data_IF_487558454208
#
_entry.id   IF_487558454208
#
_cell.length_a   1.000
_cell.length_b   1.000
_cell.length_c   1.000
_cell.angle_alpha   90.00
_cell.angle_beta   90.00
_cell.angle_gamma   90.00
#
_symmetry.space_group_name_H-M   'P 1'
#
loop_
_entity.id
_entity.type
_entity.pdbx_description
1 polymer ?
#
# COMPACT_ATOMS: atom_id res chain seq x y z
N UNK A 1 3.28 18.21 36.93
CA UNK A 1 1.95 18.20 36.60
C UNK A 1 1.38 17.77 35.42
N UNK A 2 1.34 18.64 33.59
CA UNK A 2 0.92 17.49 32.59
C UNK A 2 1.53 16.35 32.81
N UNK A 3 3.19 16.70 32.26
CA UNK A 3 4.03 15.68 32.18
C UNK A 3 4.35 14.29 33.59
N UNK A 4 3.76 14.43 34.88
CA UNK A 4 3.35 13.67 35.96
C UNK A 4 2.06 12.63 35.14
N UNK A 5 1.10 13.89 34.87
CA UNK A 5 0.04 12.88 34.60
C UNK A 5 0.14 11.79 34.01
N UNK A 6 0.93 12.25 32.55
CA UNK A 6 1.19 11.49 31.37
C UNK A 6 1.98 10.06 31.80
N UNK A 7 2.75 10.50 32.46
CA UNK A 7 3.63 9.62 32.86
C UNK A 7 3.01 8.23 33.51
N UNK A 8 2.10 8.76 34.53
CA UNK A 8 1.10 8.03 35.38
C UNK A 8 0.39 7.28 34.69
N UNK A 9 -0.64 7.82 33.80
CA UNK A 9 -1.32 7.29 32.52
C UNK A 9 -0.90 5.74 31.49
N UNK A 10 0.64 6.42 31.40
CA UNK A 10 1.58 5.59 30.70
C UNK A 10 1.78 4.45 31.64
N UNK A 11 2.39 4.45 32.69
CA UNK A 11 2.38 3.45 33.61
C UNK A 11 1.40 2.56 33.85
N UNK A 12 -0.12 3.07 34.00
CA UNK A 12 -1.05 2.24 34.16
C UNK A 12 -1.47 1.37 32.70
N UNK A 13 -1.03 1.82 31.78
CA UNK A 13 -1.63 1.47 29.86
C UNK A 13 -0.04 0.22 30.16
N UNK A 14 0.83 0.13 30.60
CA UNK A 14 1.99 -0.94 30.31
C UNK A 14 1.59 -1.83 31.32
N UNK A 15 1.35 -1.03 32.96
CA UNK A 15 0.76 -2.60 33.52
C UNK A 15 -0.65 -3.04 33.29
N UNK A 16 -1.05 -2.85 32.56
CA UNK A 16 -2.10 -3.19 31.96
C UNK A 16 -2.20 -4.08 30.55
N UNK A 17 -1.50 -3.79 29.86
CA UNK A 17 -1.12 -4.45 28.77
C UNK A 17 -0.11 -5.85 29.05
N UNK A 18 0.70 -5.62 30.49
CA UNK A 18 1.36 -6.59 30.67
C UNK A 18 0.89 -7.58 31.02
N UNK A 19 -0.16 -7.53 31.62
CA UNK A 19 -0.87 -8.83 32.06
C UNK A 19 -1.68 -9.54 30.48
N UNK A 20 -1.31 -8.70 29.92
CA UNK A 20 -1.65 -9.69 28.62
C UNK A 20 -0.08 -10.04 27.57
N UNK A 21 0.54 -10.01 28.48
CA UNK A 21 1.91 -9.83 27.90
C UNK A 21 2.40 -8.78 26.25
N UNK A 22 1.81 -7.95 26.55
CA UNK A 22 2.09 -6.84 25.11
C UNK A 22 2.91 -5.77 26.12
N UNK A 23 4.18 -5.41 25.58
CA UNK A 23 5.61 -4.78 26.00
C UNK A 23 5.15 -3.36 26.31
N UNK A 24 5.94 -3.38 27.01
CA UNK A 24 5.73 -1.28 27.34
C UNK A 24 6.00 -0.59 26.33
N UNK A 25 6.58 -1.17 25.17
CA UNK A 25 6.52 0.05 24.12
C UNK A 25 5.64 0.03 23.51
N UNK A 26 4.57 -0.36 23.26
CA UNK A 26 2.85 -0.20 22.56
C UNK A 26 2.48 0.88 23.44
N UNK A 27 2.42 1.33 24.77
CA UNK A 27 1.91 1.69 25.86
C UNK A 27 1.94 3.02 25.53
N UNK A 28 3.57 3.73 25.15
CA UNK A 28 4.05 5.01 24.61
C UNK A 28 2.87 5.23 23.75
N UNK A 29 2.78 4.57 22.49
CA UNK A 29 1.95 4.54 21.05
C UNK A 29 0.50 4.63 21.30
N UNK A 30 0.30 3.73 22.32
CA UNK A 30 -1.22 3.94 22.53
C UNK A 30 -1.65 5.09 22.90
N UNK A 31 -1.21 5.57 24.21
CA UNK A 31 -0.83 7.07 25.10
C UNK A 31 -1.02 8.06 24.11
N UNK A 32 0.04 8.58 22.78
CA UNK A 32 0.52 9.22 21.97
C UNK A 32 -0.50 9.83 21.08
N UNK A 33 -1.51 8.19 20.77
CA UNK A 33 -2.80 7.88 20.03
C UNK A 33 -3.82 8.53 20.35
N UNK A 34 -4.09 7.75 21.89
CA UNK A 34 -5.65 8.61 22.59
C UNK A 34 -5.25 9.62 23.45
N UNK A 35 -4.38 9.68 24.03
CA UNK A 35 -4.02 10.49 25.09
C UNK A 35 -4.77 10.81 26.32
N UNK A 36 -5.04 11.22 27.04
CA UNK A 36 -5.95 11.55 28.57
C UNK A 36 -6.83 10.72 28.24
N UNK A 37 -6.89 9.59 29.30
CA UNK A 37 -8.60 8.73 29.89
C UNK A 37 -7.93 7.37 28.42
N UNK A 38 -7.33 7.11 28.36
CA UNK A 38 -6.82 6.01 27.42
C UNK A 38 -6.87 4.76 27.77
N UNK A 39 -6.98 5.13 29.46
CA UNK A 39 -7.02 3.29 30.07
C UNK A 39 -8.40 3.23 30.07
N UNK A 40 -9.52 4.12 29.99
CA UNK A 40 -10.91 3.90 30.31
C UNK A 40 -11.56 3.61 28.81
N UNK A 41 -10.87 4.35 27.82
CA UNK A 41 -11.29 3.80 26.57
C UNK A 41 -11.20 2.46 25.91
N UNK A 42 -9.63 2.06 26.40
CA UNK A 42 -9.33 0.57 26.06
C UNK A 42 -10.33 -0.68 27.05
N UNK A 43 -10.59 0.27 28.15
CA UNK A 43 -11.60 -0.53 29.18
C UNK A 43 -13.00 -1.17 29.15
N UNK A 44 -13.68 0.47 28.51
CA UNK A 44 -14.34 0.32 27.53
C UNK A 44 -14.51 -0.49 26.00
N UNK A 45 -13.66 -0.69 25.32
CA UNK A 45 -13.21 -1.28 23.79
C UNK A 45 -11.99 -1.24 23.83
N UNK A 46 -11.82 -2.59 24.08
CA UNK A 46 -10.13 -3.30 24.10
C UNK A 46 -10.13 -3.32 22.63
N UNK A 47 -11.11 -3.57 21.64
CA UNK A 47 -10.76 -3.57 20.46
C UNK A 47 -9.93 -2.10 20.05
N UNK A 48 -10.09 -1.00 20.49
CA UNK A 48 -9.12 0.54 19.87
C UNK A 48 -7.97 0.29 19.47
N UNK A 49 -6.90 -1.23 20.68
CA UNK A 49 -5.96 -1.54 20.62
C UNK A 49 -5.43 -2.26 19.25
N UNK A 50 -6.46 -2.40 18.83
CA UNK A 50 -5.72 -2.93 17.19
C UNK A 50 -5.26 -1.80 16.42
N UNK A 51 -6.27 -0.66 16.25
CA UNK A 51 -6.60 0.80 15.80
C UNK A 51 -5.43 1.50 16.41
N UNK A 52 -4.55 1.15 17.51
CA UNK A 52 -3.55 2.37 17.71
C UNK A 52 -2.16 1.47 18.47
N UNK A 53 -2.27 0.47 18.57
CA UNK A 53 -1.29 -0.45 19.83
C UNK A 53 -0.17 -1.41 17.91
N UNK A 54 0.92 -0.64 17.74
CA UNK A 54 1.67 -1.37 16.97
C UNK A 54 2.12 -2.81 17.84
N UNK A 55 2.39 -3.90 16.84
CA UNK A 55 2.38 -4.91 16.69
C UNK A 55 1.71 -6.19 17.32
N UNK A 56 0.36 -5.13 17.52
CA UNK A 56 -1.00 -5.80 18.11
C UNK A 56 -2.20 -6.23 17.69
N UNK A 57 -2.22 -7.35 17.52
CA UNK A 57 -2.97 -8.46 16.54
C UNK A 57 -4.14 -8.47 17.19
N UNK A 58 -4.90 -9.17 16.25
CA UNK A 58 -6.93 -9.19 16.47
C UNK A 58 -6.98 -10.38 17.31
N UNK A 59 -6.28 -11.19 17.37
CA UNK A 59 -6.42 -12.49 17.99
C UNK A 59 -6.10 -12.23 19.46
N UNK A 60 -4.62 -11.62 19.57
CA UNK A 60 -4.71 -11.25 21.00
C UNK A 60 -5.06 -10.13 22.19
N UNK A 61 -5.92 -9.34 21.14
CA UNK A 61 -7.25 -8.42 21.46
C UNK A 61 -8.18 -9.17 22.06
N UNK A 62 -8.52 -9.93 21.12
CA UNK A 62 -9.88 -10.80 21.00
C UNK A 62 -9.82 -11.86 22.17
N UNK A 63 -8.92 -11.78 22.52
CA UNK A 63 -8.51 -13.26 24.38
C UNK A 63 -8.65 -12.14 25.33
N UNK A 64 -8.04 -10.95 25.33
CA UNK A 64 -8.14 -9.66 26.41
C UNK A 64 -9.36 -9.64 26.71
N UNK A 65 -10.56 -8.80 25.54
CA UNK A 65 -12.04 -8.55 25.07
C UNK A 65 -12.88 -9.86 26.14
N UNK A 66 -12.45 -10.74 25.60
CA UNK A 66 -13.22 -11.68 25.81
C UNK A 66 -12.86 -12.47 27.31
N UNK A 67 -11.82 -12.21 27.76
CA UNK A 67 -11.41 -12.36 29.88
C UNK A 67 -12.24 -11.27 30.39
N UNK A 68 -12.48 -9.99 30.21
CA UNK A 68 -13.17 -8.97 30.37
C UNK A 68 -14.50 -8.96 30.11
N UNK A 69 -14.78 -10.07 29.72
CA UNK A 69 -16.56 -10.62 29.50
C UNK A 69 -17.21 -9.67 28.45
N UNK A 70 -16.31 -9.70 27.20
CA UNK A 70 -16.98 -8.85 26.04
C UNK A 70 -17.91 -9.78 25.44
N UNK A 71 -19.19 -9.89 25.24
CA UNK A 71 -20.46 -10.64 24.52
C UNK A 71 -19.31 -11.09 22.59
N UNK A 72 -19.51 -12.42 22.56
CA UNK A 72 -19.06 -12.94 21.21
C UNK A 72 -20.19 -12.37 19.76
N UNK A 73 -20.86 -11.58 20.06
CA UNK A 73 -21.99 -11.23 19.42
C UNK A 73 -21.71 -9.29 19.16
N UNK A 74 -20.65 -8.99 19.96
CA UNK A 74 -20.71 -7.58 19.80
C UNK A 74 -19.75 -7.16 19.22
N UNK A 75 -21.04 -6.11 18.42
CA UNK A 75 -20.34 -4.99 17.11
C UNK A 75 -18.79 -4.67 17.17
N UNK A 76 -18.48 -4.09 18.42
CA UNK A 76 -17.16 -3.90 18.01
C UNK A 76 -16.07 -4.61 17.84
N UNK A 77 -16.31 -5.85 18.41
CA UNK A 77 -15.71 -7.34 18.13
C UNK A 77 -15.47 -7.32 16.37
N UNK A 78 -16.85 -7.43 16.05
CA UNK A 78 -17.10 -8.52 14.87
C UNK A 78 -16.27 -7.26 14.13
N UNK A 79 -16.62 -6.19 14.18
CA UNK A 79 -15.97 -4.91 13.26
C UNK A 79 -14.53 -4.83 12.82
N UNK A 80 -14.15 -5.21 14.32
CA UNK A 80 -12.73 -5.18 14.96
C UNK A 80 -12.19 -6.66 13.77
N UNK A 81 -12.57 -7.57 14.11
CA UNK A 81 -12.14 -8.74 13.14
C UNK A 81 -12.21 -8.44 11.48
N UNK A 82 -13.39 -8.22 11.28
CA UNK A 82 -13.66 -7.58 9.35
C UNK A 82 -12.44 -6.35 9.25
N UNK A 83 -11.91 -5.86 9.94
CA UNK A 83 -10.43 -4.89 9.69
C UNK A 83 -9.52 -5.81 9.52
N UNK A 84 -9.33 -6.62 10.71
CA UNK A 84 -8.38 -7.39 10.85
C UNK A 84 -8.13 -8.45 9.30
N UNK A 85 -8.75 -9.20 8.95
CA UNK A 85 -9.55 -9.91 7.78
C UNK A 85 -9.00 -9.54 6.79
N UNK A 86 -9.49 -8.09 6.19
CA UNK A 86 -9.16 -6.98 5.27
C UNK A 86 -7.81 -6.84 4.94
N UNK A 87 -7.13 -6.27 6.41
CA UNK A 87 -5.98 -6.05 6.64
C UNK A 87 -4.65 -7.20 6.27
N UNK A 88 -5.25 -8.59 6.75
CA UNK A 88 -4.40 -9.76 6.51
C UNK A 88 -4.81 -10.07 4.65
N UNK A 89 -6.13 -9.30 4.15
CA UNK A 89 -5.75 -10.52 2.55
C UNK A 89 -5.33 -8.68 2.28
N UNK A 90 -4.93 -7.50 2.63
CA UNK A 90 -4.25 -6.54 2.25
C UNK A 90 -2.31 -6.89 2.04
N UNK A 91 -2.06 -7.48 3.35
CA UNK A 91 -0.75 -8.12 3.19
C UNK A 91 -0.63 -8.95 2.28
N UNK A 92 -1.02 -9.89 1.77
CA UNK A 92 -1.32 -10.88 1.03
C UNK A 92 -1.14 -10.20 -0.73
N UNK A 93 -1.24 -8.97 -1.13
CA UNK A 93 -1.24 -8.49 -1.72
C UNK A 93 -2.55 -8.34 -2.70
N UNK A 94 -3.45 -8.35 -2.27
CA UNK A 94 -4.99 -8.17 -2.60
C UNK A 94 -5.67 -6.80 -1.78
N UNK A 95 -6.07 -5.73 -3.11
CA UNK A 95 -6.62 -4.69 -2.32
C UNK A 95 -8.28 -4.99 -1.95
N UNK A 96 -8.45 -5.98 -2.60
CA UNK A 96 -10.35 -6.26 -1.91
C UNK A 96 -10.25 -8.10 -2.00
N UNK A 97 -11.21 -8.41 -1.68
CA UNK A 97 -12.00 -9.81 -1.55
C UNK A 97 -13.62 -9.93 -2.10
N UNK A 98 -14.04 -11.06 -2.32
CA UNK A 98 -15.45 -11.37 -2.88
C UNK A 98 -15.97 -11.51 -1.14
N UNK A 99 -17.68 -11.09 -1.46
CA UNK A 99 -18.17 -10.92 0.08
C UNK A 99 -18.26 -12.13 0.22
N UNK A 100 -18.73 -13.15 0.18
CA UNK A 100 -18.92 -14.60 0.50
C UNK A 100 -17.68 -15.09 0.92
N UNK A 101 -16.57 -14.78 0.24
CA UNK A 101 -14.97 -15.11 1.34
C UNK A 101 -14.41 -14.55 2.42
N UNK A 102 -15.14 -13.02 2.38
CA UNK A 102 -14.95 -12.26 3.87
C UNK A 102 -16.19 -12.91 4.90
N UNK A 103 -17.07 -13.20 4.57
CA UNK A 103 -18.25 -14.04 5.48
C UNK A 103 -17.27 -15.18 6.10
N UNK A 104 -17.23 -15.92 5.07
CA UNK A 104 -16.56 -17.14 5.83
C UNK A 104 -15.15 -17.47 6.32
N UNK A 105 -14.54 -16.33 5.85
CA UNK A 105 -13.48 -16.03 6.72
C UNK A 105 -13.51 -15.87 7.68
N UNK A 106 -14.58 -14.86 8.03
CA UNK A 106 -14.75 -14.25 9.75
C UNK A 106 -15.92 -15.18 10.28
N UNK A 107 -16.42 -16.08 9.77
CA UNK A 107 -16.88 -17.19 10.73
C UNK A 107 -16.08 -18.14 11.30
N UNK A 108 -14.88 -18.48 10.80
CA UNK A 108 -13.98 -19.30 10.99
C UNK A 108 -13.20 -18.27 12.26
N UNK A 109 -12.88 -17.22 11.57
CA UNK A 109 -11.84 -16.55 12.92
C UNK A 109 -12.99 -15.81 14.14
N UNK A 110 -14.06 -15.75 14.14
CA UNK A 110 -15.03 -15.05 15.38
C UNK A 110 -15.98 -16.35 15.89
N UNK A 111 -16.24 -16.94 15.24
CA UNK A 111 -17.19 -18.75 15.30
C UNK A 111 -18.54 -17.74 16.02
N UNK A 112 -19.08 -16.71 14.99
CA UNK A 112 -20.45 -15.88 14.85
C UNK A 112 -21.40 -16.14 14.42
N UNK A 113 -22.37 -15.90 14.31
CA UNK A 113 -23.64 -16.14 13.26
C UNK A 113 -23.11 -15.68 12.21
N UNK A 114 -23.69 -16.03 11.22
CA UNK A 114 -23.76 -15.33 9.69
C UNK A 114 -24.32 -13.72 10.06
N UNK A 115 -25.42 -13.83 10.53
CA UNK A 115 -26.64 -12.53 10.96
C UNK A 115 -25.80 -11.79 11.57
N UNK A 116 -24.77 -11.69 12.56
CA UNK A 116 -23.79 -10.97 12.60
C UNK A 116 -23.12 -9.81 12.18
N UNK A 117 -22.19 -11.06 11.24
CA UNK A 117 -21.34 -10.37 10.56
C UNK A 117 -21.92 -9.27 9.36
N UNK A 118 -23.11 -10.25 8.71
CA UNK A 118 -23.63 -9.31 7.80
C UNK A 118 -24.40 -7.81 8.24
N UNK A 119 -24.75 -8.09 9.36
CA UNK A 119 -25.11 -6.69 10.18
C UNK A 119 -24.25 -6.15 10.47
N UNK A 120 -23.10 -6.70 10.93
CA UNK A 120 -21.42 -5.47 10.64
C UNK A 120 -21.11 -4.83 9.79
N UNK A 121 -21.18 -5.42 8.64
CA UNK A 121 -20.91 -4.80 7.46
C UNK A 121 -22.20 -3.58 6.72
N UNK A 122 -22.87 -4.34 7.12
CA UNK A 122 -23.95 -2.95 6.69
C UNK A 122 -23.48 -1.76 7.35
N UNK A 123 -23.13 -2.06 8.99
CA UNK A 123 -22.99 -0.49 9.33
C UNK A 123 -21.99 -0.05 9.15
N UNK A 124 -20.94 -1.08 8.91
CA UNK A 124 -19.79 -0.58 8.51
C UNK A 124 -19.70 0.71 6.96
N UNK A 125 -20.46 -0.38 6.02
CA UNK A 125 -20.56 0.32 5.17
C UNK A 125 -21.32 1.79 4.95
N UNK A 126 -21.74 1.85 5.80
CA UNK A 126 -23.10 3.13 6.26
C UNK A 126 -22.13 4.27 7.11
N UNK A 127 -21.20 3.83 7.70
CA UNK A 127 -20.12 4.76 8.28
C UNK A 127 -18.89 4.65 7.32
N UNK A 128 -19.28 4.62 6.48
CA UNK A 128 -17.62 4.31 5.11
C UNK A 128 -16.38 3.97 5.89
N UNK A 129 -16.42 2.87 6.64
CA UNK A 129 -15.46 2.30 6.77
C UNK A 129 -14.60 1.29 6.05
N UNK A 130 -15.85 0.64 4.89
CA UNK A 130 -15.33 0.04 3.90
C UNK A 130 -16.55 0.16 3.15
N UNK A 131 -15.87 -0.08 1.63
CA UNK A 131 -17.03 -0.55 0.15
C UNK A 131 -17.26 -1.37 -0.46
N UNK A 132 -18.39 -1.77 -0.44
CA UNK A 132 -19.08 -3.03 -1.33
C UNK A 132 -18.84 -2.37 -2.98
N UNK A 133 -18.54 -3.17 -3.42
CA UNK A 133 -18.47 -2.66 -5.10
C UNK A 133 -19.21 -4.33 -6.09
N UNK A 134 -20.19 -3.78 -6.59
CA UNK A 134 -21.31 -4.23 -8.05
C UNK A 134 -19.68 -4.49 -8.98
N UNK A 135 -19.82 -5.81 -9.11
CA UNK A 135 -18.69 -5.74 -10.67
C UNK A 135 -19.48 -6.34 -11.83
N UNK A 136 -19.36 -6.04 -12.70
CA UNK A 136 -20.20 -6.56 -14.03
C UNK A 136 -20.37 -7.95 -14.14
N UNK A 137 -19.47 -9.13 -13.33
CA UNK A 137 -19.41 -10.20 -13.44
C UNK A 137 -20.44 -10.92 -12.19
N UNK A 138 -21.36 -9.86 -11.91
CA UNK A 138 -22.36 -10.13 -10.67
C UNK A 138 -22.47 -10.31 -9.26
N UNK A 139 -20.75 -10.41 -9.06
CA UNK A 139 -20.01 -10.59 -7.63
C UNK A 139 -19.92 -9.00 -7.00
N UNK A 140 -20.55 -9.12 -5.35
CA UNK A 140 -20.00 -8.13 -4.75
C UNK A 140 -18.29 -8.62 -4.24
N UNK A 141 -17.68 -7.01 -4.15
CA UNK A 141 -16.32 -7.64 -3.59
C UNK A 141 -16.16 -6.33 -2.55
N UNK A 142 -15.60 -6.79 -1.58
CA UNK A 142 -15.51 -5.63 -0.24
C UNK A 142 -14.25 -5.20 -0.29
N UNK A 143 -14.07 -3.79 0.09
CA UNK A 143 -12.88 -3.16 0.19
C UNK A 143 -12.44 -2.50 1.67
N UNK A 144 -10.91 -2.44 1.74
CA UNK A 144 -11.03 -1.52 3.61
C UNK A 144 -11.72 0.26 2.40
N UNK A 145 -11.81 1.29 3.26
CA UNK A 145 -11.54 2.25 2.21
C UNK A 145 -10.23 2.81 2.17
N UNK A 146 -9.32 2.67 2.71
CA UNK A 146 -8.43 3.53 2.25
C UNK A 146 -7.84 2.56 0.86
N UNK A 147 -7.45 1.36 0.59
CA UNK A 147 -7.71 0.61 -0.18
C UNK A 147 -8.31 1.16 -1.90
N UNK A 148 -9.31 1.08 -1.67
CA UNK A 148 -10.51 1.74 -2.00
C UNK A 148 -10.38 2.54 -2.87
N UNK A 149 -10.21 3.83 -2.39
CA UNK A 149 -9.72 5.32 -2.53
C UNK A 149 -8.26 5.13 -3.42
N UNK A 150 -7.28 4.70 -2.77
CA UNK A 150 -5.96 4.33 -3.12
C UNK A 150 -5.84 3.47 -4.87
N UNK A 151 -6.76 2.50 -4.77
CA UNK A 151 -7.18 1.72 -6.37
C UNK A 151 -7.50 3.40 -7.25
N UNK A 152 -8.70 3.66 -6.73
CA UNK A 152 -9.25 4.95 -7.29
C UNK A 152 -8.75 5.84 -8.06
N UNK A 153 -7.42 6.51 -6.75
CA UNK A 153 -7.10 7.30 -7.10
C UNK A 153 -5.68 7.01 -7.85
N UNK A 154 -5.16 6.26 -7.87
CA UNK A 154 -4.36 5.72 -9.47
C UNK A 154 -4.97 5.13 -10.24
N UNK A 155 -6.08 5.02 -10.56
CA UNK A 155 -6.77 4.63 -12.12
C UNK A 155 -6.82 6.14 -12.36
N UNK A 156 -7.50 7.26 -11.63
CA UNK A 156 -7.70 8.39 -12.19
C UNK A 156 -6.23 9.22 -12.53
N UNK A 157 -4.99 8.97 -11.62
CA UNK A 157 -4.38 9.86 -12.23
C UNK A 157 -3.37 8.79 -13.83
N UNK A 158 -3.04 7.30 -13.48
CA UNK A 158 -2.84 6.51 -14.42
C UNK A 158 -4.00 7.84 -15.88
N UNK A 159 -5.32 7.52 -16.31
CA UNK A 159 -6.33 7.70 -16.93
C UNK A 159 -5.83 9.24 -17.39
N UNK A 160 -5.66 9.95 -16.34
CA UNK A 160 -5.07 11.56 -16.91
C UNK A 160 -3.64 11.91 -17.56
N UNK A 161 -2.79 10.70 -16.91
CA UNK A 161 -1.47 10.95 -17.60
C UNK A 161 -2.06 10.15 -19.20
N UNK A 162 -2.22 9.30 -19.28
CA UNK A 162 -2.96 9.04 -20.68
C UNK A 162 -3.50 9.26 -21.40
N UNK A 163 -4.37 10.72 -21.27
CA UNK A 163 -4.84 11.35 -21.95
C UNK A 163 -3.98 12.82 -21.92
N UNK A 164 -3.03 12.85 -21.37
CA UNK A 164 -2.13 14.15 -21.49
C UNK A 164 -1.59 14.33 -22.66
N UNK A 165 -2.20 15.75 -23.17
CA UNK A 165 -2.16 16.62 -24.93
C UNK A 165 -0.37 17.02 -24.85
N UNK A 166 0.32 16.88 -23.85
CA UNK A 166 1.63 18.02 -23.51
C UNK A 166 2.91 16.96 -23.98
N UNK A 167 2.53 15.45 -24.21
CA UNK A 167 3.82 14.90 -24.40
C UNK A 167 4.72 14.94 -25.75
N UNK A 168 5.97 15.28 -25.30
CA UNK A 168 6.89 15.53 -26.29
C UNK A 168 7.05 14.29 -27.44
N UNK A 169 6.71 14.17 -28.81
CA UNK A 169 6.80 12.76 -29.43
C UNK A 169 8.16 13.45 -30.36
N UNK A 170 9.18 11.81 -30.27
CA UNK A 170 10.08 12.12 -30.73
C UNK A 170 9.76 11.64 -32.79
N UNK A 171 10.13 12.38 -33.49
CA UNK A 171 9.64 12.49 -34.93
C UNK A 171 10.59 11.44 -35.57
N UNK A 172 11.94 11.55 -35.76
CA UNK A 172 13.06 10.68 -36.06
C UNK A 172 13.29 9.46 -35.57
N UNK A 173 12.67 8.67 -34.47
CA UNK A 173 12.64 7.81 -33.82
C UNK A 173 13.36 6.51 -34.45
N UNK A 174 12.77 5.90 -35.95
CA UNK A 174 13.51 4.81 -36.48
C UNK A 174 15.16 5.39 -36.95
N UNK A 175 15.30 6.36 -37.12
CA UNK A 175 16.94 7.01 -37.70
C UNK A 175 17.57 6.67 -36.24
N UNK A 176 17.06 7.34 -35.46
CA UNK A 176 17.42 7.01 -33.89
C UNK A 176 18.17 5.90 -33.51
N UNK A 177 16.71 5.34 -33.34
CA UNK A 177 17.23 4.07 -32.61
C UNK A 177 18.01 3.14 -33.45
N UNK A 178 18.53 3.14 -34.93
CA UNK A 178 19.25 2.97 -35.82
C UNK A 178 20.58 3.29 -35.38
N UNK A 179 21.26 4.53 -35.31
CA UNK A 179 22.19 5.33 -34.42
C UNK A 179 22.56 4.85 -33.16
N UNK A 180 21.47 4.39 -32.50
CA UNK A 180 21.68 4.15 -30.96
C UNK A 180 22.10 2.48 -31.16
N UNK A 181 21.21 1.88 -32.25
CA UNK A 181 22.27 0.34 -31.77
C UNK A 181 23.46 0.33 -32.46
N UNK A 182 23.92 1.05 -33.32
CA UNK A 182 25.19 0.95 -34.02
C UNK A 182 26.09 1.63 -32.69
N UNK A 183 25.66 2.59 -31.96
CA UNK A 183 26.79 3.14 -30.94
C UNK A 183 26.96 2.70 -29.54
N UNK A 184 25.63 2.01 -28.87
CA UNK A 184 26.19 0.97 -28.19
C UNK A 184 26.20 -0.27 -28.18
N UNK A 185 26.17 -0.91 -29.28
CA UNK A 185 26.43 -2.42 -29.90
C UNK A 185 25.31 -3.29 -29.70
N UNK A 186 24.18 -2.82 -29.93
CA UNK A 186 22.89 -3.70 -29.59
C UNK A 186 22.07 -3.66 -30.75
N UNK A 187 21.68 -5.35 -30.85
CA UNK A 187 20.50 -5.43 -32.17
C UNK A 187 19.10 -5.83 -31.23
N UNK A 188 18.66 -4.98 -31.87
CA UNK A 188 16.91 -4.63 -31.37
C UNK A 188 16.14 -5.77 -32.08
N UNK A 189 15.09 -7.03 -31.38
CA UNK A 189 14.64 -7.76 -32.43
C UNK A 189 13.37 -6.42 -32.63
N UNK A 190 12.64 -7.20 -33.41
CA UNK A 190 11.04 -6.29 -33.70
C UNK A 190 10.29 -6.27 -32.61
N UNK A 191 9.93 -7.07 -32.01
CA UNK A 191 9.13 -6.77 -30.67
C UNK A 191 9.27 -5.57 -29.63
N UNK A 192 10.94 -5.86 -29.71
CA UNK A 192 11.40 -4.27 -28.89
C UNK A 192 11.63 -3.38 -29.76
N UNK A 193 11.63 -3.39 -30.54
CA UNK A 193 11.52 -1.68 -31.56
C UNK A 193 10.01 -1.33 -31.49
N UNK A 194 9.04 -2.51 -31.23
CA UNK A 194 7.39 -2.06 -31.59
C UNK A 194 7.39 -1.38 -29.65
N UNK A 195 8.42 -2.04 -29.01
CA UNK A 195 7.93 -1.82 -27.81
C UNK A 195 8.53 -0.05 -27.22
N UNK A 196 9.30 0.48 -27.81
CA UNK A 196 9.88 1.61 -28.08
C UNK A 196 9.20 2.62 -28.77
N UNK A 197 8.39 1.94 -30.56
CA UNK A 197 7.99 2.87 -30.74
C UNK A 197 6.46 3.11 -29.77
N UNK A 198 5.95 2.07 -29.22
CA UNK A 198 4.61 2.22 -28.20
C UNK A 198 5.01 3.30 -27.39
N UNK A 199 6.15 3.90 -27.07
CA UNK A 199 6.49 4.53 -25.52
C UNK A 199 6.41 6.13 -26.14
N UNK A 200 6.79 5.99 -27.35
CA UNK A 200 6.83 7.27 -28.19
C UNK A 200 5.52 7.55 -28.50
N UNK A 201 4.57 6.88 -28.85
CA UNK A 201 3.26 6.88 -29.23
C UNK A 201 2.28 7.15 -28.07
N UNK A 202 2.55 6.06 -26.91
CA UNK A 202 1.63 6.43 -25.38
C UNK A 202 2.66 7.42 -24.53
N UNK A 203 1.67 8.11 -23.98
CA UNK A 203 1.98 8.19 -22.56
C UNK A 203 2.46 7.71 -21.33
N UNK A 204 1.94 6.63 -20.97
CA UNK A 204 1.74 5.30 -20.23
C UNK A 204 1.98 4.15 -20.83
N UNK A 205 3.09 3.39 -20.70
CA UNK A 205 3.14 2.31 -21.71
C UNK A 205 3.93 1.27 -20.10
N UNK A 206 3.33 -0.06 -20.35
CA UNK A 206 3.49 -1.68 -19.41
C UNK A 206 4.42 -2.13 -20.46
N UNK A 207 5.21 -2.64 -20.27
CA UNK A 207 6.35 -3.85 -21.26
C UNK A 207 6.91 -4.82 -20.20
N UNK A 208 6.34 -6.19 -20.59
CA UNK A 208 6.70 -7.37 -20.12
C UNK A 208 7.21 -8.08 -20.43
N UNK A 209 7.37 -8.84 -19.96
CA UNK A 209 8.22 -10.15 -20.35
C UNK A 209 8.95 -11.47 -19.34
N UNK A 210 9.10 -12.36 -19.64
CA UNK A 210 10.16 -13.49 -19.02
C UNK A 210 11.49 -12.78 -18.75
N UNK A 211 12.08 -14.00 -18.13
CA UNK A 211 13.30 -13.58 -17.94
C UNK A 211 14.63 -13.40 -19.30
N UNK A 212 15.55 -12.71 -19.53
CA UNK A 212 16.47 -12.71 -20.76
C UNK A 212 15.46 -12.29 -21.64
N UNK A 213 14.86 -11.86 -22.00
CA UNK A 213 13.88 -11.30 -22.81
C UNK A 213 14.36 -9.74 -23.26
N UNK A 214 15.51 -9.11 -22.90
CA UNK A 214 16.22 -8.36 -23.39
C UNK A 214 15.32 -6.64 -22.49
N UNK A 215 14.30 -7.04 -21.18
CA UNK A 215 14.18 -5.52 -21.28
C UNK A 215 14.26 -4.68 -20.84
N UNK A 216 16.21 -4.74 -19.86
CA UNK A 216 17.03 -3.96 -19.84
C UNK A 216 17.71 -3.66 -21.18
N UNK A 217 17.35 -4.27 -22.02
CA UNK A 217 17.95 -3.65 -23.48
C UNK A 217 17.33 -2.43 -23.90
N UNK A 218 16.16 -2.81 -23.96
CA UNK A 218 14.82 -1.75 -24.18
C UNK A 218 15.06 -0.59 -23.61
N UNK A 219 15.30 -0.34 -22.15
CA UNK A 219 15.50 0.57 -21.80
C UNK A 219 16.64 1.24 -21.82
N UNK A 220 17.62 0.67 -21.96
CA UNK A 220 18.93 1.22 -22.31
C UNK A 220 18.61 1.64 -23.82
N UNK A 221 18.18 1.71 -24.80
CA UNK A 221 17.44 2.03 -25.86
C UNK A 221 16.91 3.51 -25.82
N UNK A 222 15.60 3.40 -24.93
CA UNK A 222 15.15 4.71 -24.36
C UNK A 222 15.79 5.41 -23.75
N UNK A 223 16.89 5.45 -22.95
CA UNK A 223 17.54 6.19 -22.64
C UNK A 223 18.24 7.24 -22.81
N UNK A 224 19.11 6.16 -24.24
CA UNK A 224 19.85 7.04 -25.35
C UNK A 224 18.74 7.70 -25.77
N UNK A 225 18.51 7.24 -26.09
CA UNK A 225 16.79 7.80 -27.07
C UNK A 225 16.49 9.40 -26.63
N UNK A 226 15.88 9.36 -25.20
CA UNK A 226 15.63 10.31 -24.55
C UNK A 226 16.87 10.96 -24.41
N UNK A 227 18.26 11.09 -24.47
CA UNK A 227 19.26 11.92 -23.52
C UNK A 227 19.56 12.66 -25.14
N UNK A 228 19.39 11.58 -26.29
CA UNK A 228 19.66 12.63 -27.55
C UNK A 228 18.69 13.78 -28.08
N UNK A 229 17.73 13.23 -27.61
CA UNK A 229 16.34 15.14 -27.58
C UNK A 229 16.44 15.88 -26.53
N UNK A 230 17.72 15.54 -25.61
CA UNK A 230 17.41 16.75 -24.11
C UNK A 230 16.66 16.43 -22.74
N UNK A 231 15.93 15.01 -23.23
CA UNK A 231 14.77 14.43 -22.15
C UNK A 231 15.66 13.87 -21.33
N UNK A 232 15.80 14.01 -19.74
CA UNK A 232 16.02 13.63 -18.62
C UNK A 232 15.19 12.35 -17.83
N UNK A 233 15.86 11.21 -18.40
CA UNK A 233 14.60 10.05 -18.11
C UNK A 233 14.87 10.14 -16.37
N UNK A 234 14.03 9.21 -15.58
CA UNK A 234 14.32 8.96 -13.99
C UNK A 234 13.82 7.57 -13.98
N UNK A 235 14.96 7.22 -13.38
CA UNK A 235 14.69 5.42 -13.12
C UNK A 235 14.59 5.32 -11.52
N UNK A 236 13.42 4.23 -11.27
CA UNK A 236 13.21 4.02 -10.04
C UNK A 236 12.86 2.25 -9.98
N UNK A 237 13.28 1.99 -8.86
CA UNK A 237 12.65 0.07 -8.71
C UNK A 237 12.22 0.49 -7.33
N UNK A 238 11.62 -1.10 -7.19
CA UNK A 238 9.94 -0.92 -5.39
C UNK A 238 11.46 -0.79 -4.49
N UNK A 239 12.80 -1.46 -4.52
CA UNK A 239 13.97 -2.26 -3.57
C UNK A 239 14.95 -1.60 -4.17
N UNK A 240 16.14 -1.49 -3.06
CA UNK A 240 16.95 -0.99 -3.39
C UNK A 240 18.15 -1.84 -4.51
N UNK A 241 18.19 -2.93 -3.62
CA UNK A 241 18.77 -4.23 -5.21
C UNK A 241 18.12 -4.30 -6.49
N UNK A 242 17.04 -4.27 -6.32
CA UNK A 242 16.42 -3.62 -7.91
C UNK A 242 17.02 -2.31 -8.32
N UNK A 243 17.02 -1.15 -7.82
CA UNK A 243 17.74 0.26 -8.28
C UNK A 243 19.06 0.00 -8.13
N UNK A 244 19.57 -0.82 -7.60
CA UNK A 244 21.45 -0.96 -7.86
C UNK A 244 21.75 -1.79 -8.98
N UNK A 245 20.96 -2.80 -9.46
CA UNK A 245 21.33 -3.78 -10.49
C UNK A 245 20.55 -2.98 -11.62
N UNK A 246 19.81 -2.16 -11.72
CA UNK A 246 19.10 -1.22 -12.98
C UNK A 246 20.41 -0.11 -13.13
N UNK A 247 21.17 0.65 -12.25
CA UNK A 247 22.17 1.25 -12.21
C UNK A 247 23.49 0.92 -13.05
N UNK A 248 23.94 -0.22 -12.10
CA UNK A 248 24.95 -1.45 -13.04
C UNK A 248 24.57 -1.74 -14.29
N UNK A 249 23.27 -1.88 -14.49
CA UNK A 249 23.20 -2.43 -16.18
C UNK A 249 23.01 -1.09 -16.83
N UNK A 250 22.30 -0.28 -16.83
CA UNK A 250 22.19 1.05 -17.38
C UNK A 250 23.28 2.32 -17.42
N UNK A 251 24.27 1.92 -16.71
CA UNK A 251 24.95 3.31 -16.16
C UNK A 251 24.50 4.55 -15.90
N UNK A 252 23.33 4.12 -15.51
CA UNK A 252 22.91 5.93 -14.89
C UNK A 252 22.07 5.43 -13.41
N UNK A 253 22.24 6.81 -12.84
CA UNK A 253 21.69 6.60 -11.30
C UNK A 253 20.00 6.39 -11.14
N UNK A 254 19.79 4.81 -10.71
CA UNK A 254 18.70 5.00 -9.84
C UNK A 254 18.25 4.91 -8.64
N UNK A 255 17.25 5.41 -8.57
CA UNK A 255 16.81 5.57 -6.91
C UNK A 255 15.75 4.59 -6.44
N UNK A 256 15.47 3.99 -5.58
CA UNK A 256 14.02 3.72 -5.12
C UNK A 256 13.11 4.01 -4.92
N UNK A 257 12.07 3.90 -5.23
CA UNK A 257 10.99 4.09 -5.08
C UNK A 257 10.58 5.72 -4.10
N UNK A 258 10.88 5.27 -2.38
CA UNK A 258 10.63 5.65 -1.17
C UNK A 258 11.93 7.30 -1.55
N UNK A 259 13.36 6.45 -2.14
CA UNK A 259 14.25 8.10 -2.26
C UNK A 259 13.49 8.97 -3.32
N UNK A 260 13.03 8.42 -4.05
CA UNK A 260 12.78 8.87 -5.35
C UNK A 260 11.88 10.49 -4.73
N UNK A 261 10.81 9.91 -3.77
CA UNK A 261 9.75 10.46 -3.47
C UNK A 261 9.72 11.37 -1.87
N UNK A 262 11.11 10.86 -1.54
CA UNK A 262 11.50 11.79 -0.79
C UNK A 262 10.53 11.19 0.83
N UNK A 263 10.27 9.82 1.06
CA UNK A 263 9.50 9.12 1.87
C UNK A 263 10.25 9.44 2.97
N UNK A 264 10.85 10.26 3.44
CA UNK A 264 11.04 10.11 5.07
C UNK A 264 10.36 9.62 5.75
N UNK A 265 11.37 8.24 6.67
CA UNK A 265 10.77 7.74 7.84
C UNK A 265 10.17 6.09 7.83
N UNK A 266 10.10 5.86 6.48
CA UNK A 266 9.64 4.47 6.38
C UNK A 266 11.66 3.80 6.26
N UNK A 267 11.56 2.97 7.03
CA UNK A 267 12.77 1.87 7.29
C UNK A 267 12.43 0.79 6.27
N UNK A 268 13.48 -0.06 5.82
CA UNK A 268 13.04 -1.04 4.58
C UNK A 268 11.61 -2.32 5.46
N UNK A 269 11.63 -2.18 6.48
CA UNK A 269 10.83 -2.83 7.19
C UNK A 269 9.39 -2.78 6.60
N UNK A 270 8.93 -3.60 5.81
CA UNK A 270 7.43 -3.65 5.62
C UNK A 270 6.17 -3.61 6.43
N UNK A 271 6.40 -3.27 7.54
CA UNK A 271 5.49 -3.96 8.55
C UNK A 271 4.36 -2.60 9.11
N UNK A 272 4.71 -1.28 8.60
CA UNK A 272 4.17 -0.08 8.95
C UNK A 272 3.76 0.61 8.08
N UNK A 273 2.51 0.44 7.05
CA UNK A 273 1.71 1.48 6.32
C UNK A 273 0.91 1.87 7.18
N UNK A 274 1.46 3.14 7.94
CA UNK A 274 0.36 4.21 8.77
C UNK A 274 0.54 5.45 7.47
N UNK A 275 -0.59 5.63 6.98
CA UNK A 275 -0.68 6.52 5.74
C UNK A 275 -0.78 8.06 5.83
N UNK A 276 0.19 8.23 6.51
CA UNK A 276 0.94 9.91 6.77
C UNK A 276 1.48 10.34 6.11
N UNK A 277 1.37 9.68 4.55
CA UNK A 277 2.57 10.18 4.32
C UNK A 277 2.54 11.62 3.29
N UNK A 278 3.34 12.72 4.24
CA UNK A 278 3.42 14.09 3.22
C UNK A 278 4.55 13.78 2.32
N UNK A 279 3.82 13.40 0.97
CA UNK A 279 4.73 13.21 -0.54
C UNK A 279 4.40 14.47 -0.95
N UNK A 280 5.90 14.92 -1.36
CA UNK A 280 5.96 16.20 -1.92
C UNK A 280 5.53 16.24 -3.40
N UNK A 281 5.23 16.77 -4.41
CA UNK A 281 4.88 16.78 -5.40
C UNK A 281 6.11 17.11 -6.24
N UNK A 282 6.40 16.02 -7.51
CA UNK A 282 7.89 16.40 -7.94
C UNK A 282 8.01 17.43 -8.95
N UNK A 283 8.02 18.54 -8.46
CA UNK A 283 7.76 19.72 -9.67
C UNK A 283 8.74 19.21 -10.91
N UNK A 284 7.90 19.20 -11.95
CA UNK A 284 8.70 19.07 -13.03
C UNK A 284 8.84 20.57 -13.70
N UNK A 285 10.32 20.26 -13.44
CA UNK A 285 10.97 21.58 -14.55
C UNK A 285 11.07 20.71 -15.80
#
# INVERSE_FOLDING_TARGET
TEQFVANWEIWQIVGFLDKFGIGPQSAEGVYKKLGEGALERISENPYILVDVASKVNFEKVDRIAMEMGVEESNYKRIRSGIKYGLEKIGLNGNSCVLYDNLIKYEQDLLRVDINNIEEAIIQMKAKEEIVLEDRPDGKEWVYSKNFYEAEKNIAEKIVGLRNADNVKRIRTLREDLRIIEDNIDIELSEKQREAIESINEHNVCIITGGPGTGKTTIIKAIIELYKKHGMKPVLCAPTGRAAKRMTETTGEDAKTLHRLLELAGMSDDTDNFNTNLLVTPIDGD
#
